data_IF_752504284852
#
_entry.id   IF_752504284852
#
_cell.length_a   1.000
_cell.length_b   1.000
_cell.length_c   1.000
_cell.angle_alpha   90.00
_cell.angle_beta   90.00
_cell.angle_gamma   90.00
#
_symmetry.space_group_name_H-M   'P 1'
#
loop_
_entity.id
_entity.type
_entity.pdbx_description
1 polymer ?
#
# COMPACT_ATOMS: atom_id res chain seq x y z
N UNK A 1 19.64 -29.79 2.17
CA UNK A 1 19.60 -27.98 1.74
C UNK A 1 21.05 -27.30 1.81
N UNK A 2 20.87 -27.19 3.33
CA UNK A 2 22.13 -26.64 3.87
C UNK A 2 23.56 -26.75 3.66
N UNK A 3 23.63 -27.95 3.62
CA UNK A 3 24.82 -28.23 2.74
C UNK A 3 24.98 -27.90 1.35
N UNK A 4 23.82 -28.61 0.67
CA UNK A 4 24.04 -27.68 -0.61
C UNK A 4 24.23 -26.37 -0.69
N UNK A 5 24.00 -25.58 0.05
CA UNK A 5 24.02 -23.82 0.09
C UNK A 5 25.47 -23.83 0.41
N UNK A 6 26.29 -24.68 1.23
CA UNK A 6 27.62 -24.04 1.58
C UNK A 6 28.28 -24.78 0.74
N UNK A 7 28.40 -25.93 -0.23
CA UNK A 7 28.94 -26.18 -0.96
C UNK A 7 29.04 -25.48 -2.30
N UNK A 8 27.51 -24.38 -2.74
CA UNK A 8 27.44 -24.43 -3.78
C UNK A 8 28.87 -22.63 -4.11
N UNK A 9 29.07 -22.65 -5.80
CA UNK A 9 29.90 -21.83 -5.65
C UNK A 9 29.50 -19.98 -5.83
N UNK A 10 29.50 -18.93 -4.91
CA UNK A 10 28.83 -17.75 -4.65
C UNK A 10 28.45 -16.69 -6.06
N UNK A 11 29.69 -16.65 -7.25
CA UNK A 11 29.77 -16.10 -8.42
C UNK A 11 29.14 -16.45 -8.98
N UNK A 12 28.52 -18.14 -9.01
CA UNK A 12 27.84 -18.58 -9.84
C UNK A 12 26.11 -18.58 -9.71
N UNK A 13 26.15 -18.57 -8.39
CA UNK A 13 25.12 -18.27 -7.99
C UNK A 13 24.29 -17.20 -8.13
N UNK A 14 25.16 -15.91 -7.59
CA UNK A 14 24.53 -14.86 -8.01
C UNK A 14 24.33 -14.68 -9.80
N UNK A 15 25.21 -14.66 -10.58
CA UNK A 15 24.54 -14.65 -11.61
C UNK A 15 23.24 -15.41 -11.80
N UNK A 16 23.23 -16.68 -11.34
CA UNK A 16 21.80 -17.70 -11.73
C UNK A 16 20.91 -16.73 -11.06
N UNK A 17 21.13 -16.02 -9.70
CA UNK A 17 19.66 -15.69 -9.05
C UNK A 17 19.77 -14.65 -10.10
N UNK A 18 20.34 -13.20 -10.41
CA UNK A 18 20.36 -12.66 -11.32
C UNK A 18 19.22 -12.59 -12.66
N UNK A 19 20.04 -14.16 -13.69
CA UNK A 19 19.23 -14.58 -14.52
C UNK A 19 18.18 -15.37 -14.42
N UNK A 20 17.81 -15.73 -13.63
CA UNK A 20 16.09 -16.86 -13.21
C UNK A 20 15.38 -15.76 -11.89
N UNK A 21 15.88 -14.29 -12.21
CA UNK A 21 15.04 -13.19 -11.25
C UNK A 21 13.58 -13.70 -11.57
N UNK A 22 12.79 -14.28 -12.66
CA UNK A 22 11.42 -14.51 -12.44
C UNK A 22 11.24 -15.86 -12.68
N UNK A 23 9.80 -15.65 -11.70
CA UNK A 23 9.47 -17.43 -11.77
C UNK A 23 8.37 -17.63 -13.02
N UNK A 24 9.15 -18.55 -13.81
CA UNK A 24 7.60 -19.04 -15.02
C UNK A 24 6.92 -19.87 -14.19
N UNK A 25 5.60 -19.47 -13.78
CA UNK A 25 4.02 -19.82 -13.76
C UNK A 25 4.28 -21.64 -14.07
N UNK A 26 4.53 -21.77 -15.61
CA UNK A 26 4.33 -22.97 -16.32
C UNK A 26 5.23 -24.24 -15.86
N UNK A 27 6.29 -23.67 -15.89
CA UNK A 27 7.09 -24.79 -14.87
C UNK A 27 6.85 -25.46 -13.30
N UNK A 28 6.10 -24.25 -12.28
CA UNK A 28 6.41 -23.89 -10.74
C UNK A 28 4.62 -24.71 -10.71
N UNK A 29 3.62 -23.94 -11.69
CA UNK A 29 2.27 -24.28 -10.79
C UNK A 29 1.52 -24.90 -11.82
N UNK A 30 0.55 -26.24 -10.98
CA UNK A 30 -0.72 -26.10 -12.28
C UNK A 30 -1.39 -25.58 -12.83
N UNK A 31 -1.31 -25.64 -14.26
CA UNK A 31 -2.10 -24.45 -14.80
C UNK A 31 -3.52 -25.09 -15.16
N UNK A 32 -4.66 -23.90 -15.45
CA UNK A 32 -5.98 -24.55 -15.78
C UNK A 32 -6.17 -24.39 -16.94
N UNK A 33 -7.03 -25.15 -17.76
CA UNK A 33 -7.45 -24.94 -19.03
C UNK A 33 -7.72 -22.96 -19.90
N UNK A 34 -7.28 -22.63 -20.26
CA UNK A 34 -8.03 -20.88 -20.32
C UNK A 34 -9.12 -20.66 -20.18
N UNK A 35 -10.40 -21.97 -20.94
CA UNK A 35 -11.63 -21.45 -20.75
C UNK A 35 -12.26 -21.83 -19.31
N UNK A 36 -11.67 -22.46 -18.67
CA UNK A 36 -11.92 -23.14 -17.28
C UNK A 36 -11.28 -21.71 -16.12
N UNK A 37 -10.64 -21.21 -16.52
CA UNK A 37 -10.24 -20.25 -16.12
C UNK A 37 -10.80 -18.76 -16.14
N UNK A 38 -10.76 -18.15 -17.39
CA UNK A 38 -11.77 -17.20 -18.19
C UNK A 38 -13.41 -17.82 -17.13
N UNK A 39 -13.96 -18.35 -17.38
CA UNK A 39 -15.10 -19.15 -16.63
C UNK A 39 -15.15 -18.08 -15.00
N UNK A 40 -14.25 -18.74 -14.20
CA UNK A 40 -14.30 -18.90 -13.08
C UNK A 40 -13.54 -17.43 -12.76
N UNK A 41 -12.91 -16.63 -13.13
CA UNK A 41 -12.66 -15.59 -13.16
C UNK A 41 -13.79 -14.46 -13.07
N UNK A 42 -14.64 -14.63 -14.13
CA UNK A 42 -15.77 -13.90 -14.66
C UNK A 42 -16.83 -14.26 -13.70
N UNK A 43 -17.15 -15.63 -12.80
CA UNK A 43 -18.18 -15.81 -12.47
C UNK A 43 -17.75 -14.76 -10.62
N UNK A 44 -16.33 -15.29 -10.51
CA UNK A 44 -16.16 -14.16 -9.32
C UNK A 44 -16.08 -12.87 -9.22
N UNK A 45 -15.86 -12.44 -10.50
CA UNK A 45 -16.70 -10.83 -10.42
C UNK A 45 -17.44 -10.48 -10.95
N UNK A 46 -18.75 -11.25 -10.80
CA UNK A 46 -20.04 -11.01 -11.23
C UNK A 46 -20.91 -10.63 -10.42
N UNK A 47 -21.45 -9.40 -10.59
CA UNK A 47 -22.19 -8.93 -9.79
C UNK A 47 -23.71 -8.58 -10.17
N UNK A 48 -24.90 -8.54 -9.48
CA UNK A 48 -26.00 -8.24 -9.93
C UNK A 48 -26.46 -7.05 -10.70
N UNK A 49 -25.70 -5.86 -10.38
CA UNK A 49 -25.65 -4.42 -10.64
C UNK A 49 -24.78 -4.49 -11.81
N UNK A 50 -24.02 -5.53 -12.13
CA UNK A 50 -23.08 -5.25 -12.94
C UNK A 50 -23.04 -6.26 -14.27
N UNK A 51 -22.14 -5.60 -15.72
CA UNK A 51 -22.65 -6.44 -17.17
C UNK A 51 -21.14 -6.53 -17.85
N UNK A 52 -20.63 -7.34 -17.96
CA UNK A 52 -19.16 -7.50 -18.73
C UNK A 52 -19.76 -6.51 -20.20
N UNK A 53 -18.68 -5.94 -20.14
CA UNK A 53 -18.91 -4.79 -21.67
C UNK A 53 -17.55 -5.53 -22.70
N UNK A 54 -16.67 -6.60 -22.59
CA UNK A 54 -15.69 -7.15 -22.94
C UNK A 54 -16.14 -8.38 -23.55
N UNK A 55 -16.33 -8.78 -24.79
CA UNK A 55 -16.11 -10.29 -25.06
C UNK A 55 -15.16 -11.45 -25.29
N UNK A 56 -14.10 -10.71 -24.94
CA UNK A 56 -12.55 -11.20 -24.74
C UNK A 56 -12.82 -12.66 -23.17
N UNK A 57 -12.65 -13.55 -23.80
CA UNK A 57 -12.74 -14.85 -22.31
C UNK A 57 -12.26 -14.40 -21.22
N UNK A 58 -11.43 -13.70 -21.15
CA UNK A 58 -10.40 -13.06 -19.81
C UNK A 58 -10.35 -11.84 -19.71
N UNK A 59 -11.48 -11.37 -20.62
CA UNK A 59 -11.97 -9.59 -20.24
C UNK A 59 -12.74 -9.56 -18.80
N UNK A 60 -12.63 -8.88 -18.23
CA UNK A 60 -13.24 -8.76 -16.69
C UNK A 60 -13.36 -6.96 -16.74
N UNK A 61 -13.68 -6.24 -17.46
CA UNK A 61 -14.19 -5.00 -17.65
C UNK A 61 -15.90 -4.88 -17.88
N UNK A 62 -16.19 -4.34 -16.82
CA UNK A 62 -17.84 -4.39 -16.56
C UNK A 62 -18.36 -2.81 -16.89
N UNK A 63 -19.65 -2.69 -16.70
CA UNK A 63 -20.57 -1.81 -16.48
C UNK A 63 -21.28 -2.04 -15.54
N UNK A 64 -21.24 -0.87 -14.24
CA UNK A 64 -21.56 -1.20 -13.05
C UNK A 64 -22.79 -0.07 -13.15
N UNK A 65 -24.34 -0.63 -12.98
CA UNK A 65 -25.14 0.08 -12.90
C UNK A 65 -25.50 1.10 -11.26
N UNK A 66 -25.08 1.89 -10.58
CA UNK A 66 -25.31 2.30 -9.16
C UNK A 66 -26.37 3.23 -9.59
N UNK A 67 -27.62 2.87 -8.31
CA UNK A 67 -28.43 3.81 -8.46
C UNK A 67 -27.86 5.44 -7.79
N UNK A 68 -28.59 6.69 -8.29
CA UNK A 68 -27.88 7.58 -7.62
C UNK A 68 -27.23 8.87 -8.62
N UNK A 69 -26.79 10.19 -8.08
CA UNK A 69 -26.07 10.51 -8.92
C UNK A 69 -24.57 10.36 -8.21
N UNK A 70 -23.53 10.97 -9.22
CA UNK A 70 -22.18 10.20 -8.86
C UNK A 70 -21.92 11.70 -7.63
N UNK A 71 -21.60 11.13 -6.25
CA UNK A 71 -20.53 12.06 -5.73
C UNK A 71 -18.98 11.98 -5.47
N UNK A 72 -18.36 13.08 -5.93
CA UNK A 72 -17.11 13.21 -6.21
C UNK A 72 -16.54 13.49 -4.72
N UNK A 73 -16.51 12.19 -4.12
CA UNK A 73 -16.17 12.54 -2.42
C UNK A 73 -14.71 12.62 -2.32
N UNK A 74 -13.55 13.46 -1.34
CA UNK A 74 -12.53 13.29 -1.47
C UNK A 74 -12.30 12.11 -0.83
N UNK A 75 -11.31 10.79 -1.13
CA UNK A 75 -10.12 10.23 -0.19
C UNK A 75 -8.62 10.15 0.24
N UNK A 76 -8.70 9.96 0.87
CA UNK A 76 -7.74 9.55 2.25
C UNK A 76 -7.06 8.04 2.46
N UNK A 77 -6.34 7.27 1.45
CA UNK A 77 -5.84 5.96 1.62
C UNK A 77 -4.95 5.80 2.78
N UNK A 78 -5.07 5.29 4.03
CA UNK A 78 -3.99 5.83 4.65
C UNK A 78 -3.51 4.19 5.24
N UNK A 79 -2.43 3.77 4.25
CA UNK A 79 -1.37 2.19 4.55
C UNK A 79 -0.23 2.67 5.70
N UNK A 80 -1.02 1.79 6.65
CA UNK A 80 0.15 1.80 8.33
C UNK A 80 1.25 0.62 7.51
N UNK A 81 2.34 0.81 8.03
CA UNK A 81 3.34 -0.06 8.18
C UNK A 81 3.56 -1.00 8.94
N UNK A 82 3.33 -2.20 9.13
CA UNK A 82 3.62 -3.59 9.95
C UNK A 82 2.42 -3.22 11.07
N UNK A 83 1.46 -2.99 10.38
CA UNK A 83 0.55 -2.45 11.83
C UNK A 83 -0.68 -4.07 11.58
N UNK A 84 -0.62 -4.72 12.68
CA UNK A 84 -1.34 -5.89 12.88
C UNK A 84 -2.46 -5.86 14.09
N UNK A 85 -4.06 -6.42 13.49
CA UNK A 85 -4.61 -6.16 14.68
C UNK A 85 -4.30 -7.44 15.95
N UNK A 86 -3.23 -8.00 16.14
CA UNK A 86 -2.84 -8.64 17.21
C UNK A 86 -2.65 -7.51 18.09
N UNK A 87 -2.45 -6.10 18.17
CA UNK A 87 -1.53 -4.84 18.80
C UNK A 87 -3.07 -3.83 19.22
N UNK A 88 -4.33 -4.60 18.89
CA UNK A 88 -5.36 -3.74 18.84
C UNK A 88 -5.95 -4.20 20.12
N UNK A 89 -6.50 -2.78 20.74
CA UNK A 89 -7.10 -3.48 22.27
C UNK A 89 -8.42 -4.23 21.94
N UNK A 90 -9.31 -3.65 20.80
CA UNK A 90 -10.94 -3.93 20.10
C UNK A 90 -10.46 -5.41 19.60
N UNK A 91 -9.23 -5.83 19.70
CA UNK A 91 -8.93 -7.46 19.03
C UNK A 91 -8.35 -8.33 20.38
N UNK A 92 -8.29 -7.68 21.59
CA UNK A 92 -7.77 -8.12 22.92
C UNK A 92 -6.50 -8.18 23.69
N UNK A 93 -5.78 -7.18 22.93
CA UNK A 93 -4.39 -6.53 23.36
C UNK A 93 -4.83 -6.02 24.55
N UNK A 94 -3.97 -5.85 25.81
CA UNK A 94 -4.32 -5.32 27.09
C UNK A 94 -3.37 -4.64 27.35
N UNK A 95 -2.23 -4.17 26.68
CA UNK A 95 -1.30 -3.20 26.38
C UNK A 95 -1.90 -2.03 26.41
N UNK A 96 -2.90 -1.31 25.69
CA UNK A 96 -3.63 -0.04 25.48
C UNK A 96 -2.47 0.63 24.70
N UNK A 97 -2.39 -0.03 23.58
CA UNK A 97 -1.28 0.73 22.55
C UNK A 97 -1.53 1.33 21.40
N UNK A 98 -3.69 1.02 21.23
CA UNK A 98 -4.20 1.53 19.99
C UNK A 98 -5.52 2.40 20.60
N UNK A 99 -5.22 2.99 21.55
CA UNK A 99 -6.41 3.76 22.04
C UNK A 99 -7.23 4.82 21.02
N UNK A 100 -6.78 5.30 20.11
CA UNK A 100 -7.07 6.23 18.92
C UNK A 100 -7.60 5.13 17.51
N UNK A 101 -7.09 4.26 17.42
CA UNK A 101 -7.53 3.54 15.96
C UNK A 101 -8.91 2.72 17.28
N UNK A 102 -8.61 2.41 17.87
CA UNK A 102 -9.98 1.41 18.83
C UNK A 102 -10.86 2.13 19.10
N UNK A 103 -10.96 3.60 19.30
CA UNK A 103 -11.97 4.72 19.20
C UNK A 103 -12.41 5.23 18.29
N UNK A 104 -11.59 5.25 17.05
CA UNK A 104 -11.91 5.50 15.56
C UNK A 104 -13.05 4.22 14.68
N UNK A 105 -12.47 2.69 15.34
CA UNK A 105 -13.15 1.44 14.83
C UNK A 105 -14.72 1.54 15.25
N UNK A 106 -15.24 2.29 16.40
CA UNK A 106 -16.47 2.85 17.44
C UNK A 106 -17.12 3.49 16.10
N UNK A 107 -16.71 4.77 15.40
CA UNK A 107 -17.43 5.27 14.56
C UNK A 107 -17.55 5.14 13.13
N UNK A 108 -16.52 3.67 12.99
CA UNK A 108 -16.38 3.26 10.90
C UNK A 108 -16.46 2.31 11.21
N UNK A 109 -17.19 2.11 9.24
CA UNK A 109 -16.94 0.95 8.74
C UNK A 109 -15.95 -0.03 9.48
N UNK A 110 -15.71 -1.08 10.16
CA UNK A 110 -14.58 -2.06 10.79
C UNK A 110 -14.99 -3.22 9.75
N UNK A 111 -14.02 -3.82 9.10
CA UNK A 111 -13.87 -5.45 8.39
C UNK A 111 -12.68 -6.38 9.31
N UNK A 112 -13.79 -6.67 10.12
CA UNK A 112 -12.98 -7.38 11.10
C UNK A 112 -12.51 -8.52 10.35
N UNK A 113 -12.03 -8.86 8.96
CA UNK A 113 -11.17 -10.31 8.67
C UNK A 113 -10.79 -9.50 7.32
N UNK A 114 -9.98 -8.57 7.38
CA UNK A 114 -9.09 -7.91 6.86
C UNK A 114 -7.73 -7.90 6.71
N UNK A 115 -7.31 -9.19 5.66
CA UNK A 115 -5.59 -9.46 5.61
C UNK A 115 -5.34 -8.64 4.59
N UNK A 116 -3.77 -8.72 4.95
CA UNK A 116 -2.66 -8.02 4.03
C UNK A 116 -2.42 -9.49 3.29
N UNK A 117 -2.29 -9.14 1.94
CA UNK A 117 -2.14 -10.13 0.98
C UNK A 117 -0.45 -10.30 1.04
N UNK A 118 0.11 -10.20 1.85
CA UNK A 118 1.87 -10.38 1.70
C UNK A 118 2.78 -9.88 2.98
N UNK A 119 3.50 -9.91 3.36
CA UNK A 119 4.43 -9.92 4.18
C UNK A 119 5.59 -8.57 4.32
N UNK A 120 5.26 -8.34 2.39
CA UNK A 120 5.92 -6.96 2.46
C UNK A 120 5.35 -5.77 1.72
N UNK A 121 5.50 -5.02 2.64
CA UNK A 121 5.06 -3.33 1.93
C UNK A 121 5.01 -3.31 0.70
N UNK A 122 5.56 -3.68 -0.55
CA UNK A 122 5.16 -3.61 -1.99
C UNK A 122 4.41 -4.60 -2.44
N UNK A 123 3.87 -6.10 -1.80
CA UNK A 123 2.53 -6.90 -1.71
C UNK A 123 1.37 -5.91 -1.54
N UNK A 124 1.35 -5.05 -0.10
CA UNK A 124 0.35 -4.25 0.22
C UNK A 124 0.04 -3.27 -0.64
N UNK A 125 1.15 -2.69 -1.40
CA UNK A 125 0.66 -1.30 -2.13
C UNK A 125 0.23 -2.19 -3.79
N UNK A 126 0.88 -3.58 -4.25
CA UNK A 126 0.35 -3.85 -5.13
C UNK A 126 -1.34 -3.71 -5.28
N UNK A 127 -1.67 -4.98 -4.06
CA UNK A 127 -2.92 -5.08 -4.23
C UNK A 127 -4.15 -4.14 -3.76
N UNK A 128 -3.81 -3.26 -2.87
CA UNK A 128 -4.30 -1.75 -2.70
C UNK A 128 -4.74 -0.67 -3.85
N UNK A 129 -3.48 -0.62 -4.45
CA UNK A 129 -3.55 0.27 -5.80
C UNK A 129 -3.88 -0.33 -7.48
N UNK A 130 -3.36 -2.16 -7.39
CA UNK A 130 -3.76 -2.25 -8.62
C UNK A 130 -5.37 -3.49 -8.80
N UNK A 131 -5.61 -3.43 -7.09
CA UNK A 131 -7.23 -4.38 -7.03
C UNK A 131 -6.98 -6.00 -7.24
N UNK A 132 -5.65 -6.17 -7.45
CA UNK A 132 -4.64 -7.55 -7.87
C UNK A 132 -5.13 -8.66 -6.30
N UNK A 133 -5.01 -10.08 -6.71
CA UNK A 133 -4.11 -11.06 -5.92
C UNK A 133 -2.68 -10.80 -5.73
N UNK A 134 -1.93 -11.58 -4.74
CA UNK A 134 -0.35 -11.64 -4.32
C UNK A 134 -0.17 -12.61 -6.21
N UNK A 135 0.61 -12.30 -6.60
CA UNK A 135 1.07 -12.74 -7.44
C UNK A 135 2.58 -13.81 -7.13
N UNK A 136 2.83 -14.92 -7.18
CA UNK A 136 4.09 -15.56 -7.03
C UNK A 136 5.30 -14.41 -7.32
N UNK A 137 6.57 -14.74 -7.00
CA UNK A 137 7.61 -14.18 -7.51
C UNK A 137 7.90 -12.75 -7.06
N UNK A 138 8.41 -12.09 -7.56
CA UNK A 138 8.56 -10.82 -8.05
C UNK A 138 6.97 -9.97 -7.81
N UNK A 139 7.38 -8.65 -6.79
CA UNK A 139 6.33 -7.81 -6.90
C UNK A 139 6.22 -6.90 -8.11
N UNK A 140 4.79 -6.42 -8.64
CA UNK A 140 5.03 -5.61 -9.76
C UNK A 140 6.06 -4.66 -9.32
N UNK A 141 5.43 -3.93 -8.39
CA UNK A 141 6.26 -2.51 -7.84
C UNK A 141 8.09 -2.61 -8.32
N UNK A 142 8.30 -3.70 -7.78
CA UNK A 142 9.91 -4.01 -7.89
C UNK A 142 10.53 -4.57 -9.35
N UNK A 143 9.37 -4.79 -10.46
CA UNK A 143 9.67 -5.15 -11.87
C UNK A 143 10.32 -3.68 -12.50
N UNK A 144 11.01 -3.33 -12.32
CA UNK A 144 11.96 -2.26 -13.34
C UNK A 144 11.47 -2.53 -14.69
N UNK A 145 11.41 -1.32 -15.14
CA UNK A 145 10.74 -1.03 -16.90
C UNK A 145 9.65 -2.38 -16.75
N UNK A 146 8.99 -2.73 -16.13
CA UNK A 146 7.50 -3.24 -16.60
C UNK A 146 6.74 -3.22 -15.45
N UNK A 147 6.74 -2.41 -14.25
CA UNK A 147 6.00 -1.69 -13.12
C UNK A 147 4.74 -0.87 -13.30
N UNK A 148 4.63 -0.57 -15.07
CA UNK A 148 3.86 0.38 -15.81
C UNK A 148 2.43 0.06 -16.14
N UNK A 149 1.80 0.89 -16.87
CA UNK A 149 0.78 0.56 -17.01
C UNK A 149 -0.19 -0.43 -16.72
N UNK A 150 -0.79 -0.14 -15.39
CA UNK A 150 -1.48 -0.55 -14.99
C UNK A 150 -2.81 -0.04 -14.87
N UNK A 151 -3.90 -0.69 -14.88
CA UNK A 151 -5.34 -0.23 -14.38
C UNK A 151 -5.42 0.59 -13.08
N UNK A 152 -4.79 1.40 -12.01
CA UNK A 152 -4.72 2.02 -11.31
C UNK A 152 -5.69 2.26 -10.22
N UNK A 153 -6.51 2.25 -9.48
CA UNK A 153 -6.84 3.29 -8.56
C UNK A 153 -7.06 4.67 -8.70
N UNK A 154 -5.95 5.45 -9.13
CA UNK A 154 -5.26 6.89 -9.13
C UNK A 154 -5.60 7.11 -10.22
N UNK A 155 -4.99 6.28 -11.41
CA UNK A 155 -5.62 6.36 -12.68
C UNK A 155 -7.05 6.27 -13.47
N UNK A 156 -7.78 5.75 -12.43
CA UNK A 156 -9.30 5.53 -12.60
C UNK A 156 -9.75 7.01 -11.93
N UNK A 157 -9.11 7.53 -11.09
CA UNK A 157 -9.38 8.83 -10.37
C UNK A 157 -9.32 10.31 -11.29
N UNK A 158 -8.13 10.06 -11.75
CA UNK A 158 -7.35 10.65 -12.56
C UNK A 158 -8.65 11.01 -13.88
N UNK A 159 -8.43 9.96 -14.46
CA UNK A 159 -9.64 9.84 -15.14
C UNK A 159 -10.88 10.96 -15.41
N UNK A 160 -11.32 10.86 -13.92
CA UNK A 160 -12.66 11.64 -13.51
C UNK A 160 -12.05 12.54 -12.83
N UNK A 161 -11.14 13.62 -12.86
CA UNK A 161 -10.28 14.67 -12.56
C UNK A 161 -9.93 15.04 -10.90
N UNK A 162 -9.72 13.67 -10.63
CA UNK A 162 -9.60 13.93 -9.35
C UNK A 162 -7.72 14.54 -9.21
N UNK A 163 -6.76 15.03 -8.06
CA UNK A 163 -5.17 14.66 -8.31
C UNK A 163 -5.28 13.87 -7.33
N UNK A 164 -4.41 12.78 -7.80
CA UNK A 164 -3.95 11.38 -7.35
C UNK A 164 -2.95 11.55 -7.13
N UNK A 165 -2.51 11.70 -5.73
CA UNK A 165 -0.71 11.51 -4.97
C UNK A 165 -0.66 10.50 -4.18
N UNK A 166 0.38 9.92 -4.45
CA UNK A 166 0.49 8.46 -3.56
C UNK A 166 2.05 10.24 -2.55
N UNK A 167 1.81 9.94 -1.42
CA UNK A 167 2.32 10.40 0.05
C UNK A 167 3.07 9.45 0.50
N UNK A 168 4.78 9.55 0.48
CA UNK A 168 5.20 8.66 1.01
C UNK A 168 6.38 9.04 2.02
N UNK A 169 6.02 8.67 3.35
CA UNK A 169 6.88 8.92 4.36
C UNK A 169 8.38 8.58 4.12
N UNK A 170 8.75 7.61 3.42
CA UNK A 170 10.17 7.47 3.02
C UNK A 170 10.89 8.32 1.50
N UNK A 171 11.89 7.83 1.02
CA UNK A 171 12.51 8.22 -0.17
C UNK A 171 11.92 6.95 -0.99
N UNK A 172 11.30 7.69 -1.93
CA UNK A 172 10.50 6.65 -3.13
C UNK A 172 11.14 5.87 -4.26
N UNK A 173 12.57 6.01 -3.95
CA UNK A 173 13.41 5.21 -5.29
C UNK A 173 13.58 3.88 -4.26
N UNK A 174 13.38 3.56 -3.38
CA UNK A 174 13.28 2.64 -2.56
C UNK A 174 12.36 1.68 -2.91
N UNK A 175 12.63 0.24 -3.31
CA UNK A 175 11.31 -0.44 -3.47
C UNK A 175 10.61 0.12 -5.05
N UNK A 176 11.54 0.94 -5.69
CA UNK A 176 10.95 1.46 -7.10
C UNK A 176 9.72 1.77 -6.74
N UNK A 177 9.11 2.64 -5.83
CA UNK A 177 7.97 2.98 -5.95
C UNK A 177 7.63 4.16 -6.09
N UNK A 178 8.52 5.83 -6.28
CA UNK A 178 8.68 6.28 -7.48
C UNK A 178 8.06 6.13 -9.10
N UNK A 179 8.77 5.36 -9.33
CA UNK A 179 8.51 4.78 -10.54
C UNK A 179 7.28 3.83 -11.24
N UNK A 180 6.65 2.98 -10.30
CA UNK A 180 5.75 2.19 -9.81
C UNK A 180 4.26 3.53 -9.81
N UNK A 181 4.54 4.23 -8.93
CA UNK A 181 3.01 4.87 -9.03
C UNK A 181 2.78 6.87 -9.88
N UNK A 182 4.32 6.88 -10.12
CA UNK A 182 4.21 7.71 -11.04
C UNK A 182 3.63 7.00 -12.67
N UNK A 183 3.98 5.92 -12.73
CA UNK A 183 3.50 4.92 -14.06
C UNK A 183 2.40 4.82 -14.21
N UNK A 184 1.72 4.74 -13.09
CA UNK A 184 0.53 4.33 -13.03
C UNK A 184 -0.89 4.93 -12.41
N UNK A 185 -0.54 6.45 -13.21
CA UNK A 185 -1.32 7.39 -12.70
C UNK A 185 -1.47 8.46 -11.26
N UNK A 186 -0.13 8.16 -11.04
CA UNK A 186 -0.11 9.49 -9.18
C UNK A 186 0.92 10.30 -9.87
N UNK A 187 0.78 11.62 -9.38
CA UNK A 187 2.01 12.55 -8.60
C UNK A 187 2.36 11.63 -7.28
N UNK A 188 3.47 12.01 -7.47
CA UNK A 188 4.26 11.45 -6.29
C UNK A 188 4.80 12.29 -5.64
N UNK A 189 4.52 12.28 -3.98
CA UNK A 189 5.43 13.30 -2.83
C UNK A 189 5.95 12.53 -1.74
N UNK A 190 7.41 12.19 -2.21
CA UNK A 190 8.37 11.61 -0.88
C UNK A 190 9.27 12.53 -0.21
N UNK A 191 9.55 12.00 0.47
CA UNK A 191 10.42 13.16 1.63
C UNK A 191 11.32 13.97 0.78
N UNK A 192 11.71 13.56 0.02
CA UNK A 192 12.70 13.99 -0.88
C UNK A 192 12.16 15.51 -1.66
N UNK A 193 10.96 15.25 -1.57
CA UNK A 193 10.38 16.86 -2.38
C UNK A 193 10.04 17.37 -1.20
N UNK A 194 9.91 16.91 0.12
CA UNK A 194 9.75 17.92 1.36
C UNK A 194 10.79 18.85 1.69
N UNK A 195 10.57 20.15 2.05
CA UNK A 195 11.61 21.59 2.62
C UNK A 195 12.25 20.35 3.84
N UNK A 196 13.82 20.76 3.74
CA UNK A 196 14.34 20.28 5.28
C UNK A 196 13.28 20.37 6.39
N UNK A 197 13.58 21.98 6.47
CA UNK A 197 12.42 22.59 7.46
C UNK A 197 11.34 22.14 7.69
N UNK A 198 10.57 21.79 7.11
CA UNK A 198 9.56 21.10 7.62
C UNK A 198 9.33 19.58 8.17
N UNK A 199 10.51 19.08 7.73
CA UNK A 199 10.66 17.47 8.10
C UNK A 199 11.13 17.36 10.10
N UNK A 200 10.38 17.17 10.52
CA UNK A 200 11.07 17.45 12.26
C UNK A 200 12.06 16.17 13.02
N UNK A 201 11.76 14.94 12.30
CA UNK A 201 12.52 14.28 12.37
C UNK A 201 12.45 12.96 11.73
N UNK A 202 13.79 12.03 11.11
CA UNK A 202 14.34 11.25 10.26
C UNK A 202 14.44 10.20 11.48
N UNK A 203 14.32 8.93 10.39
CA UNK A 203 15.13 7.62 10.50
C UNK A 203 15.70 7.35 9.10
N UNK A 204 16.13 5.90 9.12
CA UNK A 204 16.96 5.27 8.20
C UNK A 204 15.59 5.81 7.39
N UNK A 205 14.23 4.98 7.38
CA UNK A 205 12.99 5.08 6.83
C UNK A 205 12.58 6.18 6.34
N UNK A 206 12.98 7.12 6.81
CA UNK A 206 12.16 8.29 6.05
C UNK A 206 11.61 9.40 7.19
N UNK A 207 10.64 10.33 6.90
CA UNK A 207 10.58 10.75 7.98
C UNK A 207 9.42 10.66 8.99
N UNK A 208 8.86 11.34 10.18
CA UNK A 208 7.90 10.45 10.56
C UNK A 208 6.53 10.34 10.53
N UNK A 209 5.84 9.74 10.93
CA UNK A 209 4.39 9.60 10.50
C UNK A 209 3.69 11.27 10.50
N UNK A 210 3.95 11.92 11.84
CA UNK A 210 3.57 12.96 11.95
C UNK A 210 3.71 14.00 10.93
N UNK A 211 4.75 14.49 10.74
CA UNK A 211 5.44 15.05 9.26
C UNK A 211 4.61 14.21 7.61
N UNK A 212 4.46 13.04 7.42
CA UNK A 212 3.61 12.25 6.48
C UNK A 212 2.42 13.52 6.46
N UNK A 213 1.83 13.34 8.21
CA UNK A 213 0.44 13.63 7.70
C UNK A 213 0.26 15.20 7.41
N UNK A 214 0.98 15.90 8.37
CA UNK A 214 1.42 16.97 7.98
C UNK A 214 1.38 17.48 6.35
N UNK A 215 2.25 16.61 5.43
CA UNK A 215 2.11 17.47 4.05
C UNK A 215 1.00 16.60 3.46
N UNK A 216 0.48 15.27 3.76
CA UNK A 216 -0.94 15.16 3.62
C UNK A 216 -2.08 16.13 3.85
N UNK A 217 -1.89 16.86 5.09
CA UNK A 217 -3.13 17.96 5.50
C UNK A 217 -3.06 19.31 4.27
N UNK A 218 -1.85 19.39 3.93
CA UNK A 218 -1.16 20.57 3.11
C UNK A 218 -1.88 20.11 1.82
N UNK A 219 -1.65 19.04 1.57
CA UNK A 219 -1.96 18.77 0.04
C UNK A 219 -3.63 18.82 0.09
N UNK A 220 -4.25 18.06 0.86
CA UNK A 220 -5.69 17.82 0.96
C UNK A 220 -6.54 19.62 1.05
N UNK A 221 -5.40 20.37 1.73
CA UNK A 221 -6.17 22.01 2.00
C UNK A 221 -5.87 22.62 0.51
N UNK A 222 -4.73 22.50 0.38
CA UNK A 222 -4.46 22.87 -1.66
C UNK A 222 -5.58 23.09 -2.27
N UNK A 223 -6.13 21.45 -2.48
CA UNK A 223 -7.04 20.77 -3.53
C UNK A 223 -8.59 21.03 -2.95
N UNK A 224 -8.82 20.83 -1.62
CA UNK A 224 -10.08 21.57 -1.24
C UNK A 224 -10.33 23.05 -1.86
N UNK A 225 -8.66 23.86 -1.05
CA UNK A 225 -9.41 25.38 -2.30
C UNK A 225 -9.24 25.74 -3.01
N UNK A 226 -8.85 24.95 -3.67
CA UNK A 226 -8.69 24.96 -5.50
C UNK A 226 -10.16 24.08 -6.23
N UNK A 227 -10.92 23.62 -5.15
CA UNK A 227 -12.38 22.79 -5.47
C UNK A 227 -11.99 21.80 -6.92
N UNK A 228 -10.70 21.00 -6.16
CA UNK A 228 -10.36 19.78 -6.97
C UNK A 228 -10.43 18.66 -6.07
N UNK A 229 -11.20 17.71 -6.30
CA UNK A 229 -11.80 15.96 -5.95
C UNK A 229 -9.79 15.24 -5.91
N UNK A 230 -10.05 14.93 -4.28
CA UNK A 230 -8.41 14.28 -4.13
C UNK A 230 -8.78 12.80 -3.62
N UNK A 231 -7.59 11.79 -4.10
CA UNK A 231 -6.95 11.03 -3.73
C UNK A 231 -6.14 11.19 -3.46
N UNK A 232 -5.60 10.71 -2.01
CA UNK A 232 -3.91 10.53 -0.93
C UNK A 232 -4.21 9.06 -0.64
N UNK A 233 -3.36 8.71 -1.33
CA UNK A 233 -2.74 7.56 -0.40
C UNK A 233 -1.76 7.39 -0.10
N UNK A 234 -1.16 7.07 1.01
CA UNK A 234 -0.30 7.61 2.63
C UNK A 234 0.16 6.40 2.75
N UNK A 235 1.76 6.29 2.30
CA UNK A 235 2.82 5.11 3.04
C UNK A 235 3.22 5.57 4.47
N UNK A 236 3.09 5.09 5.57
CA UNK A 236 4.08 5.51 6.79
C UNK A 236 5.39 4.68 7.17
N UNK A 237 5.88 5.07 7.81
CA UNK A 237 6.94 4.71 7.58
C UNK A 237 7.75 4.29 9.40
N UNK A 238 7.17 4.77 10.26
CA UNK A 238 7.66 4.54 11.85
C UNK A 238 7.53 3.27 12.84
N UNK A 239 6.76 2.53 12.07
CA UNK A 239 6.87 1.57 12.41
C UNK A 239 7.48 -0.15 12.28
N UNK A 240 8.10 0.63 11.79
CA UNK A 240 9.70 -0.36 11.12
C UNK A 240 10.59 -0.40 11.94
N UNK A 241 11.49 -1.15 12.00
CA UNK A 241 12.99 -1.62 12.50
C UNK A 241 13.72 -0.37 11.99
N UNK A 242 14.45 1.07 12.87
CA UNK A 242 14.81 0.62 14.44
C UNK A 242 13.57 0.87 15.31
N UNK A 243 12.19 0.98 14.87
CA UNK A 243 11.31 1.60 15.74
C UNK A 243 11.63 2.66 16.49
N UNK A 244 12.25 3.72 15.72
CA UNK A 244 12.24 5.05 16.23
C UNK A 244 11.74 6.32 16.18
N UNK A 245 11.03 7.52 16.40
CA UNK A 245 10.05 8.01 16.53
C UNK A 245 10.53 9.51 17.42
N UNK A 246 9.98 10.89 17.31
CA UNK A 246 10.33 11.92 17.71
C UNK A 246 10.06 11.74 19.64
N UNK A 247 10.60 11.32 20.12
CA UNK A 247 10.69 11.37 21.48
C UNK A 247 10.05 12.42 22.41
N UNK A 248 8.97 12.17 23.50
CA UNK A 248 8.14 12.94 24.45
C UNK A 248 6.65 13.12 23.82
N UNK A 249 6.75 12.35 22.46
CA UNK A 249 5.09 11.99 22.09
C UNK A 249 4.02 11.15 23.27
N UNK A 250 4.69 9.90 23.46
CA UNK A 250 4.21 9.18 23.78
C UNK A 250 5.01 8.47 25.13
N UNK A 251 4.57 7.67 26.25
CA UNK A 251 4.90 7.33 27.86
C UNK A 251 5.87 5.86 27.09
N UNK A 252 6.36 5.61 26.17
CA UNK A 252 7.53 4.77 25.74
C UNK A 252 8.77 5.42 25.43
N UNK A 253 9.89 5.22 25.72
CA UNK A 253 11.06 5.75 24.78
C UNK A 253 11.42 5.27 23.25
N UNK A 254 11.63 6.21 22.54
CA UNK A 254 11.97 5.46 21.44
C UNK A 254 12.94 4.69 21.17
N UNK A 255 12.89 3.77 20.33
CA UNK A 255 13.92 2.95 20.24
C UNK A 255 13.80 1.21 20.78
N UNK A 256 12.73 1.93 21.86
CA UNK A 256 12.80 0.33 22.75
C UNK A 256 12.04 -0.96 21.89
N UNK A 257 11.46 -0.69 21.33
CA UNK A 257 10.84 -1.88 20.31
C UNK A 257 9.13 -1.59 19.51
N UNK A 258 8.86 -2.86 19.37
CA UNK A 258 7.86 -2.06 18.05
C UNK A 258 6.71 -1.95 18.52
N UNK A 259 6.52 -1.84 20.45
CA UNK A 259 5.22 -1.71 21.08
C UNK A 259 5.19 0.14 20.96
N UNK A 260 6.22 0.24 21.20
CA UNK A 260 6.87 1.88 21.17
C UNK A 260 6.26 2.33 19.74
N UNK A 261 6.84 1.86 18.73
CA UNK A 261 6.42 2.07 17.19
C UNK A 261 4.73 2.23 16.85
N UNK A 262 4.55 1.48 17.65
CA UNK A 262 2.77 0.69 17.21
C UNK A 262 2.55 1.93 18.19
N UNK A 263 2.44 2.09 19.14
CA UNK A 263 1.62 3.01 20.27
C UNK A 263 2.08 5.00 19.74
N UNK A 264 2.72 4.92 19.31
CA UNK A 264 3.24 6.13 18.30
C UNK A 264 2.28 6.11 17.17
N UNK A 265 2.46 5.30 16.28
CA UNK A 265 1.28 5.27 14.92
C UNK A 265 0.36 5.72 15.46
N UNK A 266 -0.28 4.73 15.99
CA UNK A 266 -1.76 4.97 16.83
C UNK A 266 -2.14 6.55 17.41
N UNK A 267 -0.70 7.15 17.80
CA UNK A 267 -1.07 8.50 18.40
C UNK A 267 -0.59 9.85 17.21
N UNK A 268 0.05 9.47 16.29
CA UNK A 268 0.08 10.20 15.07
C UNK A 268 -1.12 10.44 14.50
N UNK A 269 -1.58 8.85 13.94
CA UNK A 269 -3.03 8.84 13.50
C UNK A 269 -4.15 9.72 13.98
N UNK A 270 -4.17 9.38 15.47
CA UNK A 270 -5.61 10.18 15.85
C UNK A 270 -5.01 11.47 16.28
N UNK A 271 -3.74 12.34 15.92
CA UNK A 271 -3.29 13.74 15.77
C UNK A 271 -4.27 14.04 14.14
N UNK A 272 -3.97 13.28 13.61
CA UNK A 272 -4.30 13.28 11.86
C UNK A 272 -5.90 13.22 11.95
#
# INVERSE_FOLDING_TARGET
AYQHELASNGPYQFFAAFRNNELDYTQFYPQLPEATAANSLRDEVSEPNARFVDSEPMGIRRQIDNPGQPRKLNLILVTIESLSAKYMGSEGDARNLTPNLDALRKQSLYFSQFYATGTRTTRGLEAITLSIPPTPGRSIVKRIGRETGFASLGQQLTAQGYDSVFVYGGRGYFDNMNAFFAGNGYRVVDQASVPDDEVTFTNAWGMSDEDLYQQTLKLADADAAAGKPFLLQLMTTSNHRPYTYPEGRIDIPSGTGREGAVKYTDYAIGQF
#
